data_IF_490272649153
#
_entry.id   IF_490272649153
#
_cell.length_a   1.000
_cell.length_b   1.000
_cell.length_c   1.000
_cell.angle_alpha   90.00
_cell.angle_beta   90.00
_cell.angle_gamma   90.00
#
_symmetry.space_group_name_H-M   'P 1'
#
loop_
_entity.id
_entity.type
_entity.pdbx_description
1 polymer ?
#
# COMPACT_ATOMS: atom_id res chain seq x y z
N UNK A 1 -26.01 7.15 20.95
CA UNK A 1 -26.49 6.43 21.96
C UNK A 1 -26.26 4.85 21.43
N UNK A 2 -26.23 4.21 20.67
CA UNK A 2 -25.70 2.89 20.09
C UNK A 2 -24.14 2.58 20.29
N UNK A 3 -23.22 4.05 20.80
CA UNK A 3 -21.95 3.69 21.33
C UNK A 3 -22.06 3.16 22.81
N UNK A 4 -23.05 3.50 23.22
CA UNK A 4 -23.18 2.84 24.75
C UNK A 4 -23.29 1.45 24.98
N UNK A 5 -24.15 0.84 23.72
CA UNK A 5 -24.18 -0.61 23.82
C UNK A 5 -23.24 -1.52 23.13
N UNK A 6 -22.21 -0.67 22.65
CA UNK A 6 -20.80 -1.56 22.25
C UNK A 6 -20.05 -2.35 23.58
N UNK A 7 -19.34 -3.43 22.86
CA UNK A 7 -18.94 -4.75 23.73
C UNK A 7 -17.56 -3.70 24.10
N UNK A 8 -17.04 -3.78 24.97
CA UNK A 8 -15.76 -2.71 25.85
C UNK A 8 -14.65 -3.06 24.43
N UNK A 9 -14.07 -4.55 24.14
CA UNK A 9 -13.79 -4.30 23.05
C UNK A 9 -14.22 -3.52 21.35
N UNK A 10 -15.26 -3.29 21.47
CA UNK A 10 -15.51 -2.43 20.52
C UNK A 10 -15.47 -1.17 20.39
N UNK A 11 -16.07 -0.74 21.93
CA UNK A 11 -15.53 0.62 22.49
C UNK A 11 -14.39 0.90 22.07
N UNK A 12 -12.89 0.13 22.54
CA UNK A 12 -11.51 0.10 22.29
C UNK A 12 -11.55 0.50 20.76
N UNK A 13 -11.91 -0.16 19.80
CA UNK A 13 -11.67 -0.13 18.65
C UNK A 13 -12.44 1.06 18.33
N UNK A 14 -13.56 1.72 18.51
CA UNK A 14 -14.21 3.19 18.16
C UNK A 14 -13.15 3.92 18.40
N UNK A 15 -12.85 3.88 19.91
CA UNK A 15 -11.74 5.06 20.26
C UNK A 15 -10.75 4.74 19.85
N UNK A 16 -9.95 3.71 19.48
CA UNK A 16 -8.66 3.74 18.73
C UNK A 16 -9.29 4.85 17.36
N UNK A 17 -9.59 4.20 16.65
CA UNK A 17 -10.06 4.68 15.10
C UNK A 17 -10.38 6.38 15.27
N UNK A 18 -11.47 6.96 16.28
CA UNK A 18 -11.31 8.38 16.28
C UNK A 18 -9.99 9.64 16.86
N UNK A 19 -9.64 8.48 17.97
CA UNK A 19 -8.31 9.22 18.66
C UNK A 19 -7.16 9.52 17.32
N UNK A 20 -6.50 8.21 16.35
CA UNK A 20 -5.88 8.34 15.31
C UNK A 20 -6.00 9.49 14.66
N UNK A 21 -7.72 9.68 14.27
CA UNK A 21 -7.97 10.37 13.30
C UNK A 21 -8.08 11.62 13.64
N UNK A 22 -8.43 12.22 15.17
CA UNK A 22 -8.10 13.48 15.58
C UNK A 22 -6.47 13.75 15.82
N UNK A 23 -5.74 12.83 15.67
CA UNK A 23 -4.41 12.99 16.28
C UNK A 23 -3.84 13.42 15.18
N UNK A 24 -3.98 13.59 14.00
CA UNK A 24 -3.70 14.84 12.84
C UNK A 24 -3.94 16.19 13.00
N UNK A 25 -4.71 16.34 14.12
CA UNK A 25 -4.78 18.30 14.19
C UNK A 25 -3.52 18.11 15.53
N UNK A 26 -2.70 19.05 15.46
CA UNK A 26 -1.42 19.59 16.18
C UNK A 26 -2.50 20.00 17.93
N UNK A 27 -3.81 20.65 17.56
CA UNK A 27 -3.87 21.22 18.84
C UNK A 27 -4.15 20.17 19.86
N UNK A 28 -4.72 18.69 19.16
CA UNK A 28 -5.74 18.03 20.14
C UNK A 28 -4.67 16.50 20.80
N UNK A 29 -4.55 16.76 21.97
CA UNK A 29 -3.79 15.76 22.58
C UNK A 29 -4.37 14.57 23.81
N UNK A 30 -5.58 15.21 23.89
CA UNK A 30 -6.58 14.52 24.92
C UNK A 30 -8.15 14.35 23.88
N UNK A 31 -8.62 13.31 24.30
CA UNK A 31 -10.07 12.90 23.93
C UNK A 31 -10.97 12.01 24.65
N UNK A 32 -11.94 12.95 25.22
CA UNK A 32 -13.44 12.13 26.23
C UNK A 32 -14.01 11.92 24.76
N UNK A 33 -14.70 11.09 25.39
CA UNK A 33 -15.80 10.32 24.32
C UNK A 33 -17.04 10.19 24.97
N UNK A 34 -18.22 11.03 24.80
CA UNK A 34 -19.54 10.92 25.27
C UNK A 34 -20.75 9.88 24.31
N UNK A 35 -21.95 9.68 24.60
CA UNK A 35 -22.70 9.08 24.59
C UNK A 35 -23.82 9.22 25.23
N UNK A 36 -25.00 9.88 24.03
CA UNK A 36 -26.16 9.99 24.99
C UNK A 36 -26.41 11.36 25.67
N UNK A 37 -25.04 12.33 25.85
CA UNK A 37 -24.68 13.10 26.99
C UNK A 37 -23.66 12.66 28.32
N UNK A 38 -23.99 11.16 28.51
CA UNK A 38 -23.07 10.81 29.06
C UNK A 38 -21.62 10.21 29.07
N UNK A 39 -20.52 10.33 30.00
CA UNK A 39 -19.27 10.06 29.65
C UNK A 39 -19.11 8.24 28.89
N UNK A 40 -18.72 8.05 27.68
CA UNK A 40 -18.14 6.34 27.78
C UNK A 40 -16.95 5.71 28.08
N UNK A 41 -17.53 5.22 29.14
CA UNK A 41 -16.40 4.32 30.11
C UNK A 41 -15.48 3.33 28.84
N UNK A 42 -14.43 3.42 29.04
CA UNK A 42 -13.19 3.37 28.37
C UNK A 42 -12.16 2.74 29.64
N UNK A 43 -11.51 1.30 29.08
CA UNK A 43 -10.75 0.68 30.09
C UNK A 43 -9.59 1.38 30.32
N UNK A 44 -9.39 1.83 29.27
CA UNK A 44 -7.79 2.41 29.19
C UNK A 44 -7.81 4.11 29.86
N UNK A 45 -9.09 4.69 30.07
CA UNK A 45 -9.30 5.83 30.51
C UNK A 45 -8.36 6.78 31.55
N UNK A 46 -7.90 7.49 31.51
CA UNK A 46 -7.09 8.30 32.87
C UNK A 46 -8.44 8.19 33.58
N UNK A 47 -8.00 8.67 34.67
CA UNK A 47 -8.66 9.36 36.15
C UNK A 47 -9.64 10.54 35.42
N UNK A 48 -9.43 11.40 34.32
CA UNK A 48 -10.04 12.15 34.18
C UNK A 48 -11.04 11.66 32.73
N UNK A 49 -11.14 10.80 32.97
CA UNK A 49 -12.03 9.88 31.57
C UNK A 49 -11.28 10.31 30.40
N UNK A 50 -10.63 11.14 29.90
CA UNK A 50 -9.71 11.21 28.24
C UNK A 50 -8.71 10.18 28.00
N UNK A 51 -8.60 9.74 26.83
CA UNK A 51 -7.61 9.12 26.07
C UNK A 51 -6.54 10.16 25.25
N UNK A 52 -5.45 9.33 25.01
CA UNK A 52 -4.66 9.99 23.93
C UNK A 52 -4.15 8.97 22.80
N UNK A 53 -3.18 8.77 22.05
CA UNK A 53 -3.13 8.16 21.38
C UNK A 53 -1.69 6.89 21.53
N UNK A 54 -1.35 7.43 22.74
CA UNK A 54 -0.30 6.25 23.21
C UNK A 54 -0.75 5.18 23.69
N UNK A 55 -2.18 5.61 24.01
CA UNK A 55 -2.98 4.40 24.59
C UNK A 55 -3.59 3.24 23.94
N UNK A 56 -3.63 3.74 22.22
CA UNK A 56 -3.64 3.00 20.99
C UNK A 56 -2.58 2.43 20.36
N UNK A 57 -1.22 2.80 20.84
CA UNK A 57 -0.21 2.26 19.78
C UNK A 57 -0.49 1.08 18.40
N UNK A 58 -0.45 0.23 19.11
CA UNK A 58 -0.91 -0.96 18.58
C UNK A 58 -1.86 -0.39 17.55
N UNK A 59 -3.00 0.02 17.30
CA UNK A 59 -3.32 0.39 16.29
C UNK A 59 -3.26 1.83 15.08
N UNK A 60 -1.47 2.17 15.24
CA UNK A 60 -1.04 3.35 14.63
C UNK A 60 -0.84 2.92 13.41
N UNK A 61 -1.93 3.57 12.48
CA UNK A 61 -2.36 4.11 11.11
C UNK A 61 -0.69 3.57 10.13
N UNK A 62 0.40 3.80 11.07
CA UNK A 62 1.42 3.86 10.43
C UNK A 62 2.25 3.47 11.27
N UNK A 63 2.69 2.01 11.91
CA UNK A 63 3.60 1.74 12.22
C UNK A 63 4.94 2.71 11.83
N UNK A 64 5.59 2.73 13.30
CA UNK A 64 6.96 3.50 13.25
C UNK A 64 7.73 2.27 12.48
N UNK A 65 8.09 2.19 11.29
CA UNK A 65 9.08 1.52 10.76
C UNK A 65 10.39 1.80 11.33
N UNK A 66 11.16 0.65 11.08
CA UNK A 66 12.63 0.58 11.96
C UNK A 66 13.31 0.84 10.36
N UNK A 67 13.55 1.90 9.97
CA UNK A 67 14.25 2.27 8.83
C UNK A 67 14.06 1.82 7.50
N UNK A 68 12.78 2.60 6.88
CA UNK A 68 12.73 2.18 5.23
C UNK A 68 12.90 1.84 4.69
N UNK A 69 13.41 1.00 3.50
CA UNK A 69 13.93 0.62 2.71
C UNK A 69 13.35 0.20 1.65
N UNK A 70 13.66 0.98 0.56
CA UNK A 70 13.14 0.67 -0.81
C UNK A 70 14.29 -0.63 -0.97
N UNK A 71 12.91 -1.69 -1.71
CA UNK A 71 13.35 -2.66 -2.16
C UNK A 71 13.75 -2.76 -4.00
N UNK A 72 14.69 -3.14 -4.71
CA UNK A 72 14.57 -3.42 -6.33
C UNK A 72 14.77 -4.87 -6.44
N UNK A 73 14.25 -5.02 -7.48
CA UNK A 73 14.93 -5.86 -8.36
C UNK A 73 15.91 -5.74 -9.65
N UNK A 74 17.00 -5.77 -9.97
CA UNK A 74 18.36 -5.39 -11.03
C UNK A 74 18.45 -6.79 -11.56
N UNK A 75 18.10 -6.92 -12.85
CA UNK A 75 18.81 -8.36 -13.41
C UNK A 75 18.13 -9.30 -12.85
N UNK A 76 17.25 -9.17 -12.21
CA UNK A 76 16.59 -10.78 -11.23
C UNK A 76 17.29 -11.01 -10.09
N UNK A 77 17.94 -10.03 -9.74
CA UNK A 77 18.45 -10.32 -8.27
C UNK A 77 17.91 -8.85 -7.35
N UNK A 78 17.06 -9.72 -6.40
CA UNK A 78 16.47 -8.40 -5.50
C UNK A 78 17.66 -7.85 -4.23
N UNK A 79 17.15 -6.38 -3.97
CA UNK A 79 18.19 -6.19 -3.40
C UNK A 79 17.62 -4.68 -2.30
N UNK A 80 18.26 -4.43 -1.00
CA UNK A 80 17.75 -3.35 -0.31
C UNK A 80 18.79 -1.90 -1.10
N UNK A 81 18.29 -0.72 -1.09
CA UNK A 81 18.46 0.25 -1.28
C UNK A 81 18.01 1.54 -0.23
N UNK A 82 19.24 1.90 0.76
CA UNK A 82 18.79 3.19 1.46
C UNK A 82 18.23 3.63 1.00
N UNK A 83 17.24 4.37 1.57
CA UNK A 83 16.85 6.07 0.85
C UNK A 83 17.60 7.35 0.66
N UNK A 84 18.83 6.90 1.54
CA UNK A 84 20.07 7.92 1.34
C UNK A 84 20.85 7.95 -0.03
N UNK A 85 20.11 6.92 -0.87
CA UNK A 85 20.48 6.56 -2.02
C UNK A 85 22.20 5.55 -2.55
N UNK A 86 22.35 5.12 -3.42
CA UNK A 86 23.60 4.30 -4.59
C UNK A 86 24.03 2.81 -3.70
N UNK A 87 23.68 2.66 -2.54
CA UNK A 87 23.76 0.93 -2.01
C UNK A 87 22.97 0.68 -2.08
N UNK A 88 23.26 -0.72 -3.23
CA UNK A 88 22.44 -1.65 -3.70
C UNK A 88 23.33 -2.82 -2.92
N UNK A 89 22.27 -3.51 -1.67
CA UNK A 89 23.01 -4.91 -1.04
C UNK A 89 21.98 -5.72 -2.07
N UNK A 90 22.85 -6.54 -2.60
CA UNK A 90 22.10 -7.97 -2.91
C UNK A 90 21.74 -8.75 -1.07
N UNK A 91 20.02 -8.86 -1.43
CA UNK A 91 18.94 -10.05 -0.74
C UNK A 91 19.83 -11.47 -0.44
N UNK A 92 20.33 -12.06 1.08
CA UNK A 92 20.50 -13.40 0.73
C UNK A 92 19.72 -14.41 0.32
N UNK A 93 19.52 -15.84 -0.30
CA UNK A 93 18.86 -16.95 -0.15
C UNK A 93 18.59 -16.46 -2.42
N UNK A 94 17.86 -17.52 -2.64
CA UNK A 94 17.40 -17.47 -4.08
C UNK A 94 16.73 -16.08 -4.61
N UNK A 95 16.22 -14.73 -4.18
CA UNK A 95 16.24 -14.13 -5.05
C UNK A 95 17.23 -12.90 -5.11
N UNK A 96 18.78 -13.40 -4.31
CA UNK A 96 19.79 -12.51 -4.47
C UNK A 96 20.35 -13.32 -5.30
N UNK A 97 20.46 -14.66 -5.47
CA UNK A 97 21.53 -15.00 -6.42
C UNK A 97 21.01 -14.78 -8.13
N UNK A 98 20.20 -14.03 -8.37
CA UNK A 98 18.87 -13.83 -9.51
C UNK A 98 18.51 -15.34 -9.95
N UNK A 99 17.05 -15.22 -10.09
CA UNK A 99 16.58 -16.25 -10.70
C UNK A 99 16.75 -16.73 -11.92
N UNK A 100 17.24 -17.93 -11.63
CA UNK A 100 17.26 -18.71 -12.94
C UNK A 100 15.39 -18.75 -13.25
N UNK A 101 15.30 -18.91 -14.76
CA UNK A 101 14.70 -18.61 -15.59
C UNK A 101 13.28 -19.29 -15.00
N UNK A 102 13.37 -19.79 -14.60
CA UNK A 102 11.74 -20.14 -13.44
C UNK A 102 10.97 -19.22 -12.06
N UNK A 103 12.12 -18.61 -11.79
CA UNK A 103 11.49 -17.75 -10.42
C UNK A 103 12.11 -16.21 -10.71
N UNK A 104 11.50 -15.80 -11.74
CA UNK A 104 12.23 -13.81 -12.20
C UNK A 104 10.49 -13.46 -11.58
N UNK A 105 10.75 -12.51 -11.04
CA UNK A 105 9.29 -11.97 -10.41
C UNK A 105 8.92 -10.23 -11.43
N UNK A 106 8.02 -10.39 -11.19
CA UNK A 106 7.34 -9.36 -11.87
C UNK A 106 7.35 -8.26 -11.03
N UNK A 107 6.77 -8.37 -9.82
CA UNK A 107 6.17 -7.71 -8.80
C UNK A 107 6.69 -7.79 -7.68
N UNK A 108 7.19 -7.25 -7.07
CA UNK A 108 7.19 -7.60 -5.30
C UNK A 108 6.71 -6.65 -4.52
N UNK A 109 5.44 -7.59 -3.52
CA UNK A 109 5.26 -7.08 -2.31
C UNK A 109 5.57 -6.36 -1.35
N UNK A 110 5.05 -4.72 -1.31
CA UNK A 110 5.96 -4.27 -0.21
C UNK A 110 5.34 -5.57 1.61
N UNK A 111 6.62 -5.45 2.12
CA UNK A 111 6.67 -6.66 3.32
C UNK A 111 6.52 -5.81 4.56
N UNK A 112 4.83 -5.84 4.99
CA UNK A 112 5.17 -5.44 6.86
C UNK A 112 6.25 -6.77 6.97
N UNK A 113 7.00 -6.18 7.93
CA UNK A 113 8.21 -6.79 8.92
C UNK A 113 7.02 -7.41 10.12
N UNK A 114 6.88 -8.68 9.84
CA UNK A 114 5.93 -8.92 11.32
C UNK A 114 7.53 -8.50 12.50
N UNK A 115 6.94 -7.94 12.98
CA UNK A 115 8.20 -8.03 14.50
C UNK A 115 7.87 -9.05 14.57
N UNK A 116 9.33 -9.93 14.72
CA UNK A 116 9.69 -10.92 15.36
C UNK A 116 9.03 -10.69 16.95
N UNK A 117 8.16 -11.04 17.37
CA UNK A 117 7.92 -11.67 18.96
C UNK A 117 9.12 -11.98 19.63
N UNK A 118 10.27 -11.19 20.49
CA UNK A 118 11.55 -11.23 20.70
C UNK A 118 11.91 -12.90 21.16
N UNK A 119 12.43 -13.36 19.86
CA UNK A 119 13.27 -14.62 19.86
C UNK A 119 14.73 -14.27 19.54
N UNK A 120 16.21 -14.50 20.20
CA UNK A 120 17.10 -13.97 19.06
C UNK A 120 17.21 -15.07 17.54
N UNK A 121 16.33 -15.86 17.41
CA UNK A 121 16.56 -16.97 16.45
C UNK A 121 15.33 -16.58 15.47
N UNK A 122 14.70 -14.94 15.45
CA UNK A 122 13.91 -14.87 14.63
C UNK A 122 14.30 -15.05 12.98
N UNK A 123 13.35 -16.12 12.12
CA UNK A 123 13.22 -15.54 10.89
C UNK A 123 13.41 -14.45 9.84
N UNK A 124 13.91 -14.79 9.59
CA UNK A 124 14.21 -13.30 8.68
C UNK A 124 12.72 -12.80 7.65
N UNK A 125 12.76 -11.39 6.85
CA UNK A 125 11.47 -10.88 6.81
C UNK A 125 10.91 -12.05 5.47
N UNK A 126 9.25 -12.18 5.75
CA UNK A 126 8.92 -12.93 4.36
C UNK A 126 8.68 -11.89 3.67
N UNK A 127 8.38 -12.74 2.33
CA UNK A 127 8.41 -11.64 1.21
C UNK A 127 7.21 -12.30 0.18
N UNK A 128 6.83 -11.36 -0.58
CA UNK A 128 5.67 -11.57 -1.80
C UNK A 128 5.98 -11.29 -3.14
N UNK A 129 5.96 -12.04 -4.31
CA UNK A 129 5.72 -11.09 -5.52
C UNK A 129 5.01 -12.26 -6.47
N UNK A 130 4.83 -11.85 -7.60
CA UNK A 130 4.00 -12.03 -8.32
C UNK A 130 4.94 -12.99 -9.37
N UNK A 131 5.04 -14.01 -9.87
CA UNK A 131 6.11 -14.47 -10.80
C UNK A 131 6.02 -13.48 -12.04
N UNK A 132 7.33 -13.70 -12.97
CA UNK A 132 7.37 -12.80 -14.27
C UNK A 132 6.01 -13.01 -15.27
N UNK A 133 5.48 -14.27 -14.99
CA UNK A 133 4.30 -14.59 -16.33
C UNK A 133 2.92 -14.39 -15.33
N UNK A 134 3.31 -13.43 -14.42
CA UNK A 134 1.93 -13.24 -13.60
C UNK A 134 0.73 -14.06 -12.89
N UNK A 135 1.25 -15.33 -13.61
CA UNK A 135 0.88 -16.51 -12.92
C UNK A 135 0.33 -17.03 -11.46
N UNK A 136 1.48 -17.03 -10.75
CA UNK A 136 1.59 -17.53 -9.68
C UNK A 136 1.86 -16.03 -8.79
N UNK A 137 1.36 -15.88 -7.36
CA UNK A 137 1.66 -15.25 -6.33
C UNK A 137 2.75 -16.31 -5.21
N UNK A 138 4.11 -15.89 -5.61
CA UNK A 138 5.29 -16.85 -4.56
C UNK A 138 4.89 -16.04 -3.15
N UNK A 139 5.89 -16.57 -2.24
CA UNK A 139 6.46 -16.30 -0.87
C UNK A 139 7.53 -16.79 -0.85
N UNK A 140 8.22 -16.61 0.08
CA UNK A 140 9.71 -16.70 0.47
C UNK A 140 10.30 -16.07 1.82
N UNK A 141 11.02 -16.72 2.44
CA UNK A 141 11.61 -16.19 3.47
C UNK A 141 12.83 -15.84 3.52
N UNK A 142 13.61 -14.97 3.69
CA UNK A 142 14.65 -14.05 3.24
C UNK A 142 15.93 -15.28 3.58
N UNK A 143 16.70 -15.11 2.67
CA UNK A 143 18.16 -15.97 3.28
C UNK A 143 17.31 -17.64 2.70
N UNK A 144 16.48 -17.90 2.59
CA UNK A 144 16.08 -19.29 2.21
C UNK A 144 15.85 -19.30 0.44
N UNK A 145 16.33 -20.51 0.10
CA UNK A 145 16.27 -21.22 -0.97
C UNK A 145 15.03 -21.45 -1.26
N UNK A 146 13.84 -21.85 -0.40
CA UNK A 146 12.71 -22.36 -1.32
C UNK A 146 11.33 -21.53 -1.43
N UNK A 147 11.51 -21.52 -2.42
CA UNK A 147 10.19 -20.38 -3.12
C UNK A 147 8.85 -21.19 -2.93
N UNK A 148 7.78 -20.47 -2.37
CA UNK A 148 6.17 -21.36 -2.44
C UNK A 148 5.66 -20.53 -3.57
N UNK A 149 4.53 -21.32 -3.78
CA UNK A 149 3.15 -20.99 -4.66
C UNK A 149 2.49 -20.53 -3.51
N UNK A 150 1.72 -19.60 -3.07
CA UNK A 150 0.61 -18.89 -2.67
C UNK A 150 -0.86 -19.70 -3.13
N UNK A 151 -0.87 -18.90 -4.64
CA UNK A 151 -2.10 -19.01 -5.40
C UNK A 151 -1.53 -18.87 -6.55
N UNK A 152 -2.28 -19.35 -7.31
CA UNK A 152 -2.30 -18.91 -8.64
C UNK A 152 -3.79 -18.50 -9.37
N UNK A 153 -3.42 -17.71 -10.44
CA UNK A 153 -4.49 -16.80 -11.29
C UNK A 153 -4.19 -16.56 -12.69
N UNK A 154 -4.81 -15.26 -13.19
CA UNK A 154 -4.39 -14.90 -14.66
C UNK A 154 -4.17 -13.45 -14.53
N UNK A 155 -2.70 -13.03 -15.23
CA UNK A 155 -2.90 -11.51 -15.04
C UNK A 155 -2.44 -10.97 -13.28
N UNK A 156 -1.72 -11.72 -12.35
CA UNK A 156 -2.03 -11.60 -11.22
C UNK A 156 -1.37 -9.98 -11.05
N UNK A 157 -2.11 -9.12 -9.76
CA UNK A 157 -1.27 -7.64 -9.49
C UNK A 157 -0.80 -8.18 -8.30
N UNK A 158 0.64 -6.72 -8.38
CA UNK A 158 1.60 -6.80 -7.02
C UNK A 158 0.36 -6.83 -6.03
N UNK A 159 0.97 -7.90 -5.24
CA UNK A 159 0.41 -8.19 -3.69
C UNK A 159 0.60 -7.09 -2.93
N UNK A 160 -0.87 -6.98 -1.94
CA UNK A 160 -0.40 -6.01 -0.84
C UNK A 160 -0.59 -6.48 0.20
N UNK A 161 0.22 -6.92 1.12
CA UNK A 161 0.25 -7.28 2.52
C UNK A 161 -0.56 -6.34 3.37
N UNK A 162 -2.16 -6.96 3.90
CA UNK A 162 -2.59 -6.46 5.28
C UNK A 162 -1.99 -6.45 6.10
N UNK A 163 -2.92 -5.50 7.55
CA UNK A 163 -2.24 -5.46 8.99
C UNK A 163 -2.54 -7.00 9.49
N UNK A 164 -3.19 -7.64 9.35
CA UNK A 164 -3.54 -9.39 9.69
C UNK A 164 -2.71 -10.32 9.20
N UNK A 165 -1.75 -9.40 8.11
CA UNK A 165 -0.48 -10.65 7.71
C UNK A 165 -0.96 -11.28 6.44
N UNK A 166 -2.36 -10.94 6.53
CA UNK A 166 -3.24 -11.47 5.35
C UNK A 166 -2.13 -11.07 3.41
N UNK A 167 -2.33 -11.45 2.47
CA UNK A 167 -1.65 -11.12 0.95
C UNK A 167 -3.25 -10.85 0.18
N UNK A 168 -3.06 -9.53 0.28
CA UNK A 168 -4.26 -9.48 -1.18
C UNK A 168 -3.52 -9.18 -2.76
N UNK A 169 -4.07 -9.98 -3.43
CA UNK A 169 -4.29 -9.67 -5.08
C UNK A 169 -4.92 -9.69 -5.93
N UNK A 170 -5.25 -8.97 -6.72
CA UNK A 170 -6.45 -9.37 -7.96
C UNK A 170 -5.83 -10.30 -9.20
N UNK A 171 -7.15 -11.04 -10.06
CA UNK A 171 -6.65 -11.88 -11.12
C UNK A 171 -7.99 -11.20 -12.46
N UNK A 172 -7.34 -11.32 -13.03
CA UNK A 172 -8.24 -10.58 -14.36
C UNK A 172 -9.33 -11.87 -14.46
N UNK A 173 -9.54 -12.91 -14.34
CA UNK A 173 -10.31 -14.35 -14.84
C UNK A 173 -11.67 -13.74 -13.70
N UNK A 174 -12.81 -13.60 -14.32
CA UNK A 174 -13.63 -13.02 -13.18
C UNK A 174 -13.52 -12.03 -12.70
N UNK A 175 -13.33 -10.13 -12.45
CA UNK A 175 -12.37 -9.87 -11.64
C UNK A 175 -12.46 -10.58 -10.19
N UNK A 176 -11.19 -11.34 -9.86
CA UNK A 176 -11.01 -12.19 -8.51
C UNK A 176 -10.59 -11.59 -7.26
N UNK A 177 -10.98 -11.03 -6.42
CA UNK A 177 -9.93 -10.75 -5.50
C UNK A 177 -9.46 -12.10 -5.20
N UNK A 178 -8.15 -12.02 -4.82
CA UNK A 178 -7.56 -13.13 -4.30
C UNK A 178 -7.05 -12.55 -2.48
N UNK A 179 -7.74 -13.56 -1.70
CA UNK A 179 -6.66 -13.20 0.01
C UNK A 179 -6.06 -14.10 0.60
N UNK A 180 -4.91 -14.57 0.72
CA UNK A 180 -4.34 -15.66 1.31
C UNK A 180 -3.81 -15.06 2.81
N UNK A 181 -3.87 -15.72 4.04
CA UNK A 181 -4.61 -15.65 5.22
C UNK A 181 -2.88 -15.94 5.41
N UNK A 182 -2.93 -15.89 6.84
CA UNK A 182 -1.61 -15.85 7.76
C UNK A 182 -1.13 -16.76 8.23
N UNK A 183 -2.37 -17.86 8.11
CA UNK A 183 -2.59 -19.47 8.40
C UNK A 183 -2.26 -20.52 6.85
N UNK A 184 -2.27 -19.47 5.73
CA UNK A 184 -2.26 -20.07 4.61
C UNK A 184 -3.25 -20.22 3.96
N UNK A 185 -4.95 -20.09 4.42
CA UNK A 185 -5.83 -20.29 3.92
C UNK A 185 -5.80 -19.04 2.86
N UNK A 186 -6.46 -19.87 1.67
CA UNK A 186 -7.02 -19.29 0.47
C UNK A 186 -8.30 -18.72 0.11
N UNK A 187 -8.73 -17.68 -0.02
CA UNK A 187 -10.13 -17.52 0.03
C UNK A 187 -10.15 -16.30 -1.36
N UNK A 188 -10.83 -16.79 -2.24
CA UNK A 188 -11.31 -16.32 -3.86
C UNK A 188 -12.78 -15.47 -3.84
N UNK A 189 -13.25 -13.97 -3.85
CA UNK A 189 -14.16 -13.23 -4.38
C UNK A 189 -14.32 -12.57 -5.01
N UNK A 190 -15.42 -13.13 -5.99
CA UNK A 190 -15.86 -12.20 -7.18
C UNK A 190 -16.44 -10.90 -6.80
N UNK A 191 -15.68 -10.15 -7.70
CA UNK A 191 -15.29 -8.24 -7.13
C UNK A 191 -16.71 -8.23 -8.63
N UNK A 192 -17.89 -6.97 -8.04
CA UNK A 192 -18.72 -6.64 -8.96
C UNK A 192 -17.75 -5.27 -9.70
N UNK A 193 -17.40 -5.26 -10.84
CA UNK A 193 -16.20 -3.97 -10.80
C UNK A 193 -17.58 -3.10 -12.01
N UNK A 194 -18.38 -3.74 -12.52
CA UNK A 194 -18.90 -2.64 -13.51
C UNK A 194 -18.99 -3.17 -14.64
N UNK A 195 -17.88 -4.34 -15.05
CA UNK A 195 -17.50 -4.56 -16.01
C UNK A 195 -15.50 -3.64 -16.32
N UNK A 196 -15.18 -3.74 -15.20
CA UNK A 196 -14.14 -2.81 -15.35
C UNK A 196 -13.46 -4.40 -15.11
N UNK A 197 -11.81 -4.08 -15.18
CA UNK A 197 -10.45 -4.75 -14.80
C UNK A 197 -9.53 -3.66 -13.49
N UNK A 198 -8.93 -4.69 -12.67
CA UNK A 198 -8.52 -4.04 -11.69
C UNK A 198 -6.83 -3.72 -12.71
N UNK A 199 -6.42 -2.91 -12.82
CA UNK A 199 -4.59 -2.79 -13.09
C UNK A 199 -3.61 -2.44 -12.83
N UNK A 200 -3.94 -1.64 -11.43
CA UNK A 200 -3.10 -1.04 -9.83
C UNK A 200 -4.24 -0.91 -8.99
N UNK A 201 -3.76 -1.33 -7.72
CA UNK A 201 -4.06 -0.52 -6.41
C UNK A 201 -3.75 -0.99 -5.26
N UNK A 202 -3.37 0.16 -4.65
CA UNK A 202 -2.92 0.05 -3.32
C UNK A 202 -3.88 0.44 -2.17
N UNK A 203 -3.36 -0.91 -1.24
CA UNK A 203 -4.30 -0.35 0.21
C UNK A 203 -3.99 0.93 1.04
N UNK A 204 -5.31 1.28 1.42
CA UNK A 204 -4.36 2.62 2.48
C UNK A 204 -3.75 2.06 3.64
N UNK A 205 -3.09 3.16 4.27
CA UNK A 205 -2.68 2.48 5.74
C UNK A 205 -3.76 2.36 6.95
N UNK A 206 -4.94 2.80 6.90
CA UNK A 206 -6.22 2.27 7.77
C UNK A 206 -6.24 0.84 6.99
N UNK A 207 -6.16 0.31 6.29
CA UNK A 207 -6.62 -1.06 5.95
C UNK A 207 -7.68 -1.39 5.71
N UNK A 208 -8.37 -0.57 5.45
CA UNK A 208 -10.39 -0.47 4.93
C UNK A 208 -10.83 0.24 3.58
N UNK A 209 -9.37 0.90 3.13
CA UNK A 209 -9.41 1.61 2.01
C UNK A 209 -8.60 0.96 0.96
N UNK A 210 -9.00 1.10 -0.25
CA UNK A 210 -7.96 0.53 -1.12
C UNK A 210 -8.41 1.42 -2.60
N UNK A 211 -7.31 2.21 -2.73
CA UNK A 211 -7.71 2.90 -4.05
C UNK A 211 -7.18 1.66 -5.39
N UNK A 212 -7.66 1.92 -6.76
CA UNK A 212 -7.77 1.25 -7.55
C UNK A 212 -8.18 1.97 -8.92
N UNK A 213 -6.96 0.85 -9.92
CA UNK A 213 -7.14 1.89 -10.88
C UNK A 213 -7.52 0.78 -12.22
N UNK A 214 -8.85 1.30 -12.39
CA UNK A 214 -9.98 0.75 -13.11
C UNK A 214 -9.96 0.79 -14.59
N UNK A 215 -9.67 -0.27 -15.51
CA UNK A 215 -9.80 0.20 -16.91
C UNK A 215 -11.00 -0.23 -17.52
N UNK A 216 -11.79 0.43 -18.40
CA UNK A 216 -13.00 -0.07 -19.13
C UNK A 216 -12.69 0.08 -20.34
N UNK A 217 -12.87 -0.71 -21.58
CA UNK A 217 -11.94 -0.55 -22.58
C UNK A 217 -10.91 0.38 -22.88
N UNK A 218 -11.04 1.11 -23.36
CA UNK A 218 -9.52 2.35 -23.63
C UNK A 218 -9.38 3.30 -22.38
N UNK A 219 -10.43 3.18 -21.62
CA UNK A 219 -10.23 4.62 -20.30
C UNK A 219 -9.76 3.58 -19.24
N UNK A 220 -9.00 4.66 -18.53
CA UNK A 220 -8.85 4.30 -17.19
C UNK A 220 -9.38 5.11 -16.05
N UNK A 221 -9.81 5.09 -15.24
CA UNK A 221 -10.77 5.71 -13.89
C UNK A 221 -9.72 5.94 -12.37
N UNK A 222 -10.00 6.37 -11.25
CA UNK A 222 -8.99 5.70 -9.93
C UNK A 222 -10.19 5.76 -9.59
N UNK A 223 -10.50 4.47 -8.61
CA UNK A 223 -11.50 4.57 -7.82
C UNK A 223 -11.13 4.04 -6.56
N UNK A 224 -11.75 4.26 -5.47
CA UNK A 224 -11.95 3.86 -4.28
C UNK A 224 -12.89 3.35 -3.40
N UNK A 225 -12.24 1.87 -3.07
CA UNK A 225 -13.47 0.83 -2.70
C UNK A 225 -13.43 0.57 -0.98
N UNK A 226 -13.64 -0.14 -0.31
CA UNK A 226 -14.29 -0.08 1.33
C UNK A 226 -13.52 -1.60 1.14
N UNK A 227 -12.55 -2.32 2.30
CA UNK A 227 -12.47 -3.64 2.74
C UNK A 227 -13.41 -3.44 3.86
N UNK A 228 -13.96 -4.67 3.57
CA UNK A 228 -14.29 -5.28 4.92
C UNK A 228 -14.62 -6.73 5.40
N UNK A 229 -14.25 -7.27 6.59
CA UNK A 229 -14.39 -8.78 7.06
C UNK A 229 -15.80 -9.17 7.24
N UNK A 230 -16.49 -10.09 7.04
CA UNK A 230 -17.30 -10.59 7.20
C UNK A 230 -16.80 -12.02 7.36
N UNK A 231 -17.52 -12.91 8.28
CA UNK A 231 -17.01 -14.62 8.34
C UNK A 231 -15.84 -14.87 7.87
N UNK A 232 -14.37 -13.91 8.24
CA UNK A 232 -13.34 -14.22 8.29
C UNK A 232 -13.00 -13.96 6.54
N UNK A 233 -13.86 -14.04 5.65
CA UNK A 233 -13.84 -13.53 4.14
C UNK A 233 -13.21 -11.67 3.81
N UNK A 234 -12.51 -11.56 3.32
CA UNK A 234 -12.73 -10.25 2.61
C UNK A 234 -13.25 -9.65 1.57
N UNK A 235 -14.07 -8.82 1.91
CA UNK A 235 -15.30 -8.29 0.67
C UNK A 235 -14.83 -6.42 0.48
N UNK A 236 -14.85 -6.22 -0.86
CA UNK A 236 -14.55 -5.37 -1.37
C UNK A 236 -15.71 -4.63 -1.85
N UNK A 237 -16.22 -3.15 -1.27
CA UNK A 237 -17.44 -2.63 -1.74
C UNK A 237 -17.42 -1.64 -1.68
N UNK A 238 -18.42 -1.01 -2.10
CA UNK A 238 -18.39 0.93 -2.33
C UNK A 238 -17.99 1.45 -3.18
N UNK A 239 -17.27 0.96 -4.39
CA UNK A 239 -16.48 1.42 -4.84
C UNK A 239 -16.87 2.59 -6.06
N UNK A 240 -16.23 4.05 -5.22
CA UNK A 240 -16.58 5.02 -5.81
C UNK A 240 -15.89 5.45 -6.96
N UNK A 241 -15.75 6.07 -8.40
CA UNK A 241 -15.03 6.85 -8.91
C UNK A 241 -14.58 8.15 -8.21
N UNK A 242 -13.22 8.19 -8.55
CA UNK A 242 -12.76 9.72 -8.33
C UNK A 242 -12.45 10.76 -9.53
N UNK A 243 -13.23 11.63 -9.34
CA UNK A 243 -12.94 12.55 -10.50
C UNK A 243 -11.37 13.21 -10.14
N UNK A 244 -10.58 13.34 -11.89
CA UNK A 244 -9.68 13.17 -12.26
C UNK A 244 -9.28 14.42 -12.68
N UNK A 245 -10.24 15.51 -13.37
CA UNK A 245 -10.61 16.49 -13.42
C UNK A 245 -10.60 17.68 -12.70
N UNK A 246 -9.50 18.71 -12.53
CA UNK A 246 -9.58 19.60 -11.56
C UNK A 246 -9.46 20.87 -12.34
N UNK A 247 -9.58 22.52 -12.15
CA UNK A 247 -9.17 23.41 -13.01
C UNK A 247 -7.90 23.29 -13.77
N UNK A 248 -7.07 22.82 -13.05
CA UNK A 248 -5.25 23.17 -13.50
C UNK A 248 -4.83 21.17 -14.43
N UNK A 249 -5.45 20.39 -13.93
CA UNK A 249 -5.38 18.98 -14.23
C UNK A 249 -6.23 18.27 -14.69
N UNK A 250 -6.35 17.75 -15.97
CA UNK A 250 -7.27 16.95 -16.54
C UNK A 250 -6.68 15.30 -17.30
N UNK A 251 -6.15 14.06 -16.30
CA UNK A 251 -5.76 13.23 -16.53
C UNK A 251 -6.58 12.50 -17.45
N UNK A 252 -5.50 12.28 -18.86
CA UNK A 252 -6.45 11.04 -20.03
C UNK A 252 -6.28 9.49 -19.42
N UNK A 253 -5.10 8.90 -18.74
CA UNK A 253 -4.85 7.84 -18.60
C UNK A 253 -4.01 7.81 -16.89
N UNK A 254 -4.76 6.69 -16.18
CA UNK A 254 -3.66 6.16 -15.17
C UNK A 254 -3.07 5.30 -14.98
N UNK A 255 -2.20 4.97 -14.54
CA UNK A 255 -1.29 3.57 -14.44
C UNK A 255 -1.16 3.02 -13.30
N UNK A 256 -0.53 3.86 -12.24
CA UNK A 256 -0.40 3.47 -10.94
C UNK A 256 -1.48 4.56 -9.96
N UNK A 257 -1.18 3.68 -9.12
CA UNK A 257 -1.05 4.62 -7.39
C UNK A 257 -0.84 3.86 -6.40
N UNK A 258 -0.19 4.96 -5.15
CA UNK A 258 0.20 4.77 -3.98
C UNK A 258 -0.49 5.52 -3.11
N UNK A 259 -0.72 5.07 -1.59
CA UNK A 259 -1.20 6.06 -0.98
C UNK A 259 0.46 6.91 0.23
N UNK A 260 0.07 8.33 0.00
CA UNK A 260 1.09 9.21 0.85
C UNK A 260 0.66 9.41 2.34
N UNK A 261 -0.72 9.29 2.18
CA UNK A 261 -1.58 9.25 3.58
C UNK A 261 -3.18 8.62 3.57
N UNK A 262 -3.57 8.88 4.78
CA UNK A 262 -4.83 8.89 4.66
C UNK A 262 -6.03 9.23 3.69
N UNK A 263 -5.05 10.58 3.46
CA UNK A 263 -6.21 11.36 2.71
C UNK A 263 -5.19 11.86 1.44
N UNK A 264 -4.07 11.43 0.75
CA UNK A 264 -3.65 11.67 -0.08
C UNK A 264 -2.99 10.65 -0.74
N UNK A 265 -3.24 10.61 -1.78
CA UNK A 265 -2.86 9.77 -2.88
C UNK A 265 -1.17 10.09 -3.95
N UNK A 266 -0.29 9.49 -4.40
CA UNK A 266 0.33 9.70 -5.46
C UNK A 266 -0.34 8.56 -6.40
N UNK A 267 -0.60 9.54 -8.04
CA UNK A 267 -1.35 8.83 -8.99
C UNK A 267 -0.24 9.06 -9.94
N UNK A 268 0.32 8.04 -10.90
CA UNK A 268 0.77 8.39 -11.93
C UNK A 268 0.15 7.97 -13.43
N UNK A 269 -0.47 9.33 -13.88
CA UNK A 269 -1.13 9.80 -14.75
C UNK A 269 -0.19 10.15 -16.04
N UNK A 270 -1.43 10.39 -16.75
CA UNK A 270 -1.04 11.21 -18.18
C UNK A 270 -1.97 12.09 -18.68
N UNK A 271 -1.70 13.68 -18.27
CA UNK A 271 -2.33 14.55 -18.74
C UNK A 271 -2.77 14.52 -20.33
N UNK A 272 -3.87 15.08 -21.09
CA UNK A 272 -4.45 14.90 -22.06
C UNK A 272 -3.76 15.10 -23.39
N UNK A 273 -2.96 16.58 -22.90
CA UNK A 273 -1.47 17.19 -23.93
C UNK A 273 0.00 16.19 -23.86
N UNK A 274 -0.12 15.78 -22.43
CA UNK A 274 1.49 15.08 -22.48
C UNK A 274 1.48 13.79 -23.02
N UNK A 275 2.51 13.74 -23.50
CA UNK A 275 3.31 12.58 -24.24
C UNK A 275 3.75 11.33 -23.41
N UNK A 276 3.71 11.65 -21.87
CA UNK A 276 4.21 10.83 -20.75
C UNK A 276 3.63 10.85 -19.66
N UNK A 277 3.87 9.95 -18.44
CA UNK A 277 2.89 9.94 -17.63
C UNK A 277 3.69 10.06 -16.57
N UNK A 278 3.61 11.26 -15.98
CA UNK A 278 3.89 11.88 -14.54
C UNK A 278 3.25 11.69 -13.28
N UNK A 279 3.53 11.85 -11.96
CA UNK A 279 3.37 11.87 -10.89
C UNK A 279 2.83 13.08 -10.44
N UNK A 280 1.39 13.12 -10.16
CA UNK A 280 0.28 13.67 -9.30
C UNK A 280 -0.02 13.53 -7.79
N UNK A 281 -0.07 14.49 -7.67
CA UNK A 281 -0.37 14.34 -5.38
C UNK A 281 -2.13 14.53 -6.12
N UNK A 282 -3.07 13.95 -5.34
CA UNK A 282 -4.42 13.56 -5.45
C UNK A 282 -5.29 13.38 -3.96
N UNK A 283 -6.25 14.24 -3.85
CA UNK A 283 -6.73 13.88 -2.64
C UNK A 283 -7.43 13.28 -2.88
N UNK A 284 -8.33 12.34 -1.65
CA UNK A 284 -9.02 10.69 -1.84
C UNK A 284 -10.45 11.15 -2.53
N UNK A 285 -11.05 12.97 -2.00
CA UNK A 285 -12.00 12.75 -2.75
C UNK A 285 -12.19 13.52 -4.49
N UNK A 286 -10.92 13.66 -4.87
CA UNK A 286 -10.36 13.89 -6.41
C UNK A 286 -10.24 15.55 -6.75
N UNK A 287 -10.47 16.08 -5.17
CA UNK A 287 -9.93 17.77 -5.12
C UNK A 287 -8.16 17.93 -4.76
N UNK A 288 -7.87 19.10 -5.34
CA UNK A 288 -6.37 19.40 -5.03
C UNK A 288 -5.33 18.88 -6.00
N UNK A 289 -5.94 18.13 -7.37
CA UNK A 289 -4.75 17.34 -8.09
C UNK A 289 -3.73 18.66 -8.58
N UNK A 290 -2.46 18.08 -7.79
CA UNK A 290 -1.12 18.82 -8.53
C UNK A 290 0.00 17.98 -9.10
N UNK A 291 0.74 18.57 -9.96
CA UNK A 291 1.36 18.26 -10.36
C UNK A 291 2.73 17.68 -9.68
N UNK A 292 3.25 16.48 -9.49
CA UNK A 292 4.56 16.52 -8.98
C UNK A 292 6.14 16.98 -9.35
N UNK A 293 5.76 17.50 -10.41
CA UNK A 293 6.67 17.55 -11.51
C UNK A 293 6.87 16.91 -12.94
N UNK A 294 7.35 17.53 -13.91
CA UNK A 294 7.92 16.45 -15.10
C UNK A 294 9.40 16.12 -14.62
N UNK A 295 10.59 14.99 -14.85
CA UNK A 295 11.45 14.69 -14.62
C UNK A 295 11.96 14.37 -15.58
N UNK A 296 11.85 13.71 -16.43
CA UNK A 296 12.42 13.19 -17.49
C UNK A 296 11.45 12.98 -18.61
N UNK A 297 12.15 12.57 -20.01
CA UNK A 297 11.59 12.95 -21.16
C UNK A 297 10.97 11.20 -21.02
N UNK A 298 11.00 10.61 -19.79
CA UNK A 298 10.72 8.88 -20.31
C UNK A 298 9.31 8.78 -19.04
N UNK A 299 8.37 8.04 -19.63
CA UNK A 299 7.60 7.47 -18.63
C UNK A 299 7.43 6.98 -17.31
N UNK A 300 6.88 6.68 -16.24
CA UNK A 300 7.16 6.33 -15.22
C UNK A 300 6.04 4.97 -14.95
N UNK A 301 6.14 3.97 -14.86
CA UNK A 301 6.07 2.74 -14.51
C UNK A 301 5.29 2.19 -13.46
N UNK A 302 6.13 2.77 -11.84
CA UNK A 302 5.68 2.27 -10.92
C UNK A 302 5.57 3.31 -10.19
N UNK A 303 4.38 3.02 -9.01
CA UNK A 303 4.70 4.02 -8.15
C UNK A 303 4.40 3.32 -6.55
N UNK A 304 5.70 3.44 -5.50
CA UNK A 304 5.37 3.58 -4.37
C UNK A 304 5.21 4.23 -2.85
N UNK A 305 5.07 4.13 -2.03
CA UNK A 305 5.12 4.82 -1.28
C UNK A 305 6.24 4.39 -0.14
N UNK A 306 6.63 5.52 0.43
CA UNK A 306 8.04 5.09 1.15
C UNK A 306 7.78 6.28 2.78
N UNK A 307 7.53 5.52 3.78
CA UNK A 307 7.38 6.39 4.85
C UNK A 307 8.47 6.70 5.41
N UNK A 308 8.88 7.96 5.98
CA UNK A 308 9.59 8.39 6.60
C UNK A 308 9.28 9.03 7.71
N UNK A 309 10.18 9.61 8.48
CA UNK A 309 10.50 10.72 10.12
C UNK A 309 9.29 11.98 9.66
N UNK A 310 9.83 12.13 8.52
CA UNK A 310 8.79 13.76 7.90
C UNK A 310 7.40 13.43 7.37
N UNK A 311 7.13 11.65 6.89
CA UNK A 311 5.85 11.70 6.02
C UNK A 311 6.05 10.58 5.51
N UNK A 312 5.68 10.65 4.04
CA UNK A 312 5.34 9.23 3.76
C UNK A 312 6.33 10.15 1.78
N UNK A 313 7.32 9.54 1.25
CA UNK A 313 7.85 9.98 0.38
C UNK A 313 6.92 9.37 -1.05
N UNK A 314 7.19 9.84 -2.26
CA UNK A 314 6.80 9.13 -3.01
C UNK A 314 8.33 8.58 -4.25
N UNK A 315 8.06 7.40 -4.39
CA UNK A 315 9.58 6.29 -4.93
C UNK A 315 8.54 6.40 -6.23
N UNK A 316 9.51 6.15 -7.39
CA UNK A 316 8.56 5.80 -8.90
C UNK A 316 9.72 4.97 -9.56
N UNK A 317 9.73 4.31 -10.52
CA UNK A 317 10.27 4.14 -11.04
C UNK A 317 9.83 3.62 -12.88
N UNK A 318 10.96 4.85 -13.83
CA UNK A 318 10.72 4.90 -14.91
C UNK A 318 10.83 3.47 -15.39
N UNK A 319 10.29 4.14 -17.22
CA UNK A 319 10.33 3.18 -18.09
C UNK A 319 11.75 2.64 -18.31
N UNK A 320 12.87 3.23 -18.50
CA UNK A 320 14.22 3.37 -18.62
C UNK A 320 14.95 2.74 -17.43
N UNK A 321 14.13 1.70 -16.14
CA UNK A 321 14.50 1.49 -14.95
C UNK A 321 15.33 2.55 -14.01
N UNK A 322 15.10 3.67 -14.20
CA UNK A 322 15.46 4.90 -13.60
C UNK A 322 14.77 4.98 -11.96
N UNK A 323 15.24 4.53 -11.06
CA UNK A 323 14.49 4.65 -9.94
C UNK A 323 14.58 6.17 -9.01
N UNK A 324 13.26 6.76 -9.39
CA UNK A 324 13.19 8.22 -8.52
C UNK A 324 12.71 8.52 -7.02
N UNK A 325 13.31 9.25 -6.12
CA UNK A 325 12.56 9.28 -4.78
C UNK A 325 12.05 11.09 -4.57
N UNK A 326 10.72 11.12 -4.28
CA UNK A 326 10.47 12.65 -4.31
C UNK A 326 11.08 13.53 -3.05
N UNK A 327 11.83 14.26 -2.88
CA UNK A 327 12.14 15.19 -1.71
C UNK A 327 11.12 16.27 -1.06
N UNK A 328 10.85 17.30 -2.27
CA UNK A 328 9.88 18.28 -1.95
C UNK A 328 9.56 18.75 -3.31
N UNK A 329 8.20 18.97 -3.20
CA UNK A 329 7.79 19.86 -4.56
C UNK A 329 7.95 19.18 -5.43
N UNK A 330 8.69 19.87 -6.34
CA UNK A 330 9.09 19.23 -7.71
C UNK A 330 10.37 18.81 -7.93
N UNK A 331 10.92 18.41 -6.85
CA UNK A 331 12.56 17.96 -6.37
C UNK A 331 12.70 16.87 -6.16
N UNK A 332 12.58 15.69 -7.40
CA UNK A 332 13.18 14.52 -7.43
C UNK A 332 14.83 14.10 -7.55
N UNK A 333 15.35 12.86 -6.40
CA UNK A 333 16.27 12.34 -6.52
C UNK A 333 16.68 11.04 -7.29
N UNK A 334 17.54 11.17 -8.55
CA UNK A 334 17.88 9.32 -8.59
C UNK A 334 18.43 9.01 -7.48
N UNK A 335 17.91 7.56 -7.10
CA UNK A 335 18.55 6.71 -5.85
C UNK A 335 19.21 5.64 -6.81
N UNK A 336 18.57 5.13 -7.86
CA UNK A 336 19.40 4.15 -8.37
C UNK A 336 18.81 3.94 -10.15
N UNK A 337 19.69 3.17 -10.81
CA UNK A 337 19.20 2.88 -12.56
C UNK A 337 19.27 1.26 -12.93
N UNK A 338 18.65 0.50 -13.57
CA UNK A 338 18.64 -0.47 -13.79
C UNK A 338 17.60 -1.46 -13.03
N UNK A 339 16.56 -0.63 -12.64
CA UNK A 339 15.60 -1.50 -12.12
C UNK A 339 14.47 -2.00 -13.35
N UNK A 340 14.26 -2.99 -12.43
CA UNK A 340 13.24 -3.38 -13.26
C UNK A 340 11.85 -3.78 -12.63
N UNK A 341 11.78 -4.02 -10.99
CA UNK A 341 10.61 -3.77 -10.23
C UNK A 341 10.86 -3.21 -8.72
N UNK A 342 10.53 -2.42 -8.00
CA UNK A 342 10.41 -1.72 -6.42
C UNK A 342 9.60 -1.65 -5.95
N UNK A 343 9.35 -2.37 -4.57
CA UNK A 343 9.09 -2.42 -3.31
C UNK A 343 9.28 -1.37 -2.46
N UNK A 344 8.49 -1.47 -1.04
CA UNK A 344 9.04 -0.73 0.00
C UNK A 344 8.86 -1.79 1.16
N UNK A 345 9.67 -1.73 2.40
CA UNK A 345 9.37 -1.90 2.96
C UNK A 345 8.69 -1.41 4.31
N UNK A 346 7.35 -1.79 5.01
CA UNK A 346 7.04 -1.18 5.94
C UNK A 346 6.52 -1.94 7.07
#
# INVERSE_FOLDING_TARGET
ASAAQLSPSQRRLLASQVTWTLNGFAAISRIRFTAGGSLLSLPEAAEDQSVSADLYAEFIPFPATHSPTVVAVIKGQMGRVAASGHNFRIMPGALGRGATTNNSVAEVASTQFTMPMISPRSPGAIWHAVSADRRSLLTWQEGSEDIQVLATGVNLRRPQVLRDHSIMTFSDTDPTLIVVGSDGARMSTVVDLGGCRVTSFSVAPDAVRVALVLERGKTRALGIGLLSRQEGAVHLSHITDIPLSSSDVNLSIITDVAWLSQTRLCVLGRAIDAGVTTPYEIAVDGSGATSMGQLTATSMAAVVALPTEMGTEAVVLCEDGTLLLHEESFRWRQILQGVNAVAVTT
#
